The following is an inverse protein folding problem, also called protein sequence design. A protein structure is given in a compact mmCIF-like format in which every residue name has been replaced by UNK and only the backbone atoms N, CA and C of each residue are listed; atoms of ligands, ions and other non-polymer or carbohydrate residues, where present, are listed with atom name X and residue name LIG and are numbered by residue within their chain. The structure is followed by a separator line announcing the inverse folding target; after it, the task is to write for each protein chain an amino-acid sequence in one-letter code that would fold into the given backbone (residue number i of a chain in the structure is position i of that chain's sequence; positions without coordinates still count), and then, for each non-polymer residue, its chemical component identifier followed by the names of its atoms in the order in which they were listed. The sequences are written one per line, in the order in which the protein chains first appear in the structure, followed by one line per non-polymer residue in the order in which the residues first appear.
data_IF_803103266164
#
_entry.id   IF_803103266164
#
_cell.length_a   1.000
_cell.length_b   1.000
_cell.length_c   1.000
_cell.angle_alpha   90.00
_cell.angle_beta   90.00
_cell.angle_gamma   90.00
#
_symmetry.space_group_name_H-M   'P 1'
#
loop_
_entity.id
_entity.type
_entity.pdbx_description
1 polymer ?
#
# COMPACT_ATOMS: atom_id res chain seq x y z
N UNK A 1 -24.19 -24.17 25.02
CA UNK A 1 -23.47 -25.65 25.17
C UNK A 1 -22.01 -25.06 24.40
N UNK A 2 -21.20 -26.22 25.13
CA UNK A 2 -19.78 -26.31 24.83
C UNK A 2 -18.92 -27.52 25.25
N UNK A 3 -20.08 -28.64 24.96
CA UNK A 3 -19.44 -29.92 24.82
C UNK A 3 -19.30 -30.09 23.93
N UNK A 4 -18.84 -29.35 22.73
CA UNK A 4 -18.51 -29.91 20.87
C UNK A 4 -17.69 -29.19 21.38
N UNK A 5 -16.67 -28.26 22.17
CA UNK A 5 -15.77 -27.41 21.87
C UNK A 5 -14.47 -28.27 22.35
N UNK A 6 -14.09 -28.85 21.00
CA UNK A 6 -12.30 -29.70 21.88
C UNK A 6 -11.35 -28.63 22.08
N UNK A 7 -11.05 -27.66 22.42
CA UNK A 7 -9.54 -26.37 22.76
C UNK A 7 -10.37 -25.49 22.15
N UNK A 8 -9.06 -24.36 22.90
CA UNK A 8 -9.19 -22.94 22.23
C UNK A 8 -7.79 -22.33 22.20
N UNK A 9 -7.45 -21.42 21.69
CA UNK A 9 -6.28 -20.58 21.86
C UNK A 9 -6.69 -19.13 22.31
N UNK A 10 -5.64 -18.72 23.77
CA UNK A 10 -6.06 -16.99 24.05
C UNK A 10 -5.05 -16.49 24.24
N UNK A 11 -5.07 -15.41 23.56
CA UNK A 11 -3.94 -13.90 23.20
C UNK A 11 -4.61 -12.89 23.95
N UNK A 12 -3.95 -12.38 25.02
CA UNK A 12 -4.40 -11.07 25.92
C UNK A 12 -4.56 -10.13 25.17
N UNK A 13 -3.48 -9.96 24.40
CA UNK A 13 -3.06 -8.90 23.47
C UNK A 13 -4.11 -8.52 22.61
N UNK A 14 -5.07 -9.65 22.11
CA UNK A 14 -5.86 -9.74 20.75
C UNK A 14 -7.12 -8.86 21.19
N UNK A 15 -7.61 -8.02 20.25
CA UNK A 15 -8.30 -6.85 20.29
C UNK A 15 -8.91 -6.66 18.46
N UNK A 16 -9.86 -6.03 18.60
CA UNK A 16 -10.59 -5.71 17.14
C UNK A 16 -9.67 -4.41 17.34
N UNK A 17 -9.64 -3.83 15.69
CA UNK A 17 -9.45 -2.24 15.68
C UNK A 17 -9.72 -1.60 14.38
N UNK A 18 -10.56 -0.70 14.41
CA UNK A 18 -10.97 0.13 12.88
C UNK A 18 -10.16 0.43 12.17
N UNK A 19 -9.97 -0.53 11.27
CA UNK A 19 -8.90 -0.29 9.95
C UNK A 19 -9.37 0.99 9.05
N UNK A 20 -10.47 1.67 8.96
CA UNK A 20 -10.35 3.38 8.74
C UNK A 20 -9.85 3.91 9.64
N UNK A 21 -10.28 4.23 10.60
CA UNK A 21 -9.74 5.19 11.62
C UNK A 21 -7.96 4.82 11.89
N UNK A 22 -7.83 3.39 12.08
CA UNK A 22 -6.21 3.38 12.17
C UNK A 22 -5.46 4.42 10.90
N UNK A 23 -6.05 3.77 9.51
CA UNK A 23 -5.29 4.24 8.63
C UNK A 23 -5.34 5.96 8.24
N UNK A 24 -6.49 6.46 8.53
CA UNK A 24 -6.89 7.60 8.52
C UNK A 24 -5.75 8.51 9.83
N UNK A 25 -5.35 7.94 10.69
CA UNK A 25 -4.45 8.75 11.96
C UNK A 25 -3.63 8.33 11.61
N UNK A 26 -2.68 7.19 10.75
CA UNK A 26 -1.28 7.25 10.06
C UNK A 26 -1.26 7.84 9.01
N UNK A 27 -2.42 8.32 7.80
CA UNK A 27 -2.49 9.12 6.83
C UNK A 27 -2.17 10.78 7.62
N UNK A 28 -2.86 11.00 8.45
CA UNK A 28 -2.56 12.17 8.81
C UNK A 28 -1.62 12.42 9.35
N UNK A 29 -0.53 11.32 10.42
CA UNK A 29 0.71 11.70 10.98
C UNK A 29 1.88 11.80 10.03
N UNK A 30 1.48 10.95 8.55
CA UNK A 30 2.77 11.33 7.68
C UNK A 30 2.53 12.70 6.79
N UNK A 31 1.09 13.27 6.33
CA UNK A 31 1.12 14.27 6.20
C UNK A 31 1.86 15.50 7.47
N UNK A 32 1.48 15.53 8.33
CA UNK A 32 2.25 16.53 9.54
C UNK A 32 3.86 16.28 9.10
N UNK A 33 3.88 14.91 8.99
CA UNK A 33 5.46 14.84 8.67
C UNK A 33 6.32 15.07 7.00
N UNK A 34 5.32 15.81 6.56
CA UNK A 34 5.28 16.11 5.37
C UNK A 34 5.23 15.82 4.28
N UNK A 35 4.41 14.66 4.24
CA UNK A 35 4.13 14.02 2.93
C UNK A 35 3.01 14.32 2.02
N UNK A 36 3.31 14.15 1.18
CA UNK A 36 1.94 14.63 0.12
C UNK A 36 1.13 13.33 0.04
N UNK A 37 -0.49 12.96 0.06
CA UNK A 37 -1.11 12.21 -0.19
C UNK A 37 -1.86 12.68 -1.50
N UNK A 38 -2.24 11.93 -2.39
CA UNK A 38 -2.73 12.40 -3.64
C UNK A 38 -3.75 11.06 -3.70
N UNK A 39 -5.05 11.36 -3.21
CA UNK A 39 -6.23 10.25 -3.61
C UNK A 39 -6.77 10.45 -4.97
N UNK A 40 -7.68 9.41 -5.62
CA UNK A 40 -8.12 9.69 -6.45
C UNK A 40 -7.13 9.55 -7.90
N UNK A 41 -5.91 9.12 -7.95
CA UNK A 41 -5.37 9.03 -8.56
C UNK A 41 -4.17 7.73 -8.99
N UNK A 42 -4.95 7.31 -10.02
CA UNK A 42 -4.38 5.86 -9.91
C UNK A 42 -2.82 6.20 -10.15
N UNK A 43 -1.93 5.19 -10.23
CA UNK A 43 -0.83 5.03 -10.73
C UNK A 43 -0.93 3.83 -12.17
N UNK A 44 -0.52 4.22 -13.22
CA UNK A 44 -0.89 3.61 -14.75
C UNK A 44 -0.13 2.80 -15.24
N UNK A 45 1.79 3.17 -14.38
CA UNK A 45 2.75 2.47 -15.27
C UNK A 45 4.07 3.12 -14.84
N UNK A 46 4.94 1.87 -14.03
CA UNK A 46 6.21 2.66 -13.26
C UNK A 46 7.20 3.15 -14.57
N UNK A 47 7.82 4.06 -14.69
CA UNK A 47 8.67 4.55 -15.25
C UNK A 47 10.08 4.24 -15.35
N UNK A 48 11.00 3.75 -16.02
CA UNK A 48 11.84 3.78 -15.98
C UNK A 48 13.23 4.16 -16.88
N UNK A 49 14.72 4.14 -16.95
CA UNK A 49 15.55 3.94 -17.65
C UNK A 49 16.65 2.98 -17.85
N UNK A 50 16.41 1.94 -18.46
CA UNK A 50 17.02 0.72 -18.30
C UNK A 50 16.35 0.14 -16.91
N UNK A 51 17.61 -0.67 -16.22
CA UNK A 51 17.34 -1.16 -15.10
C UNK A 51 16.64 -0.13 -13.86
N UNK A 52 17.24 0.86 -14.18
CA UNK A 52 16.49 1.94 -12.89
C UNK A 52 15.31 2.53 -13.01
N UNK A 53 14.56 2.88 -12.08
CA UNK A 53 13.13 3.81 -11.87
C UNK A 53 13.60 5.39 -11.62
N UNK A 54 12.75 5.69 -12.51
CA UNK A 54 12.80 7.57 -12.61
C UNK A 54 11.74 7.62 -11.96
N UNK A 55 10.13 6.94 -12.36
CA UNK A 55 9.05 7.74 -11.26
C UNK A 55 7.85 6.98 -11.60
N UNK A 56 6.71 7.52 -11.84
CA UNK A 56 5.20 7.12 -12.02
C UNK A 56 4.18 7.81 -12.87
N UNK A 57 3.94 7.17 -13.85
CA UNK A 57 2.53 8.05 -14.92
C UNK A 57 1.14 7.82 -13.85
N UNK A 58 0.76 8.92 -14.01
CA UNK A 58 -0.80 8.93 -13.84
C UNK A 58 -1.35 10.02 -15.24
N UNK A 59 -2.85 9.83 -14.92
CA UNK A 59 -3.47 10.44 -15.26
C UNK A 59 -3.28 12.10 -15.21
N UNK A 60 -2.72 12.54 -14.75
CA UNK A 60 -2.75 13.70 -14.51
C UNK A 60 -1.09 14.18 -14.75
N UNK A 61 -0.33 13.17 -15.33
CA UNK A 61 1.27 13.51 -15.95
C UNK A 61 2.32 12.44 -14.94
N UNK A 62 3.02 12.64 -14.98
CA UNK A 62 4.50 11.66 -14.79
C UNK A 62 4.78 12.44 -13.23
N UNK A 63 5.19 11.49 -12.24
CA UNK A 63 5.95 11.85 -11.02
C UNK A 63 7.20 11.76 -10.93
N UNK A 64 8.17 12.16 -10.77
CA UNK A 64 9.41 11.96 -10.60
C UNK A 64 9.59 11.02 -9.54
N UNK A 65 10.60 10.25 -9.07
CA UNK A 65 11.10 9.47 -8.03
C UNK A 65 12.54 8.91 -8.28
N UNK A 66 13.25 9.06 -7.53
CA UNK A 66 14.30 8.03 -7.57
C UNK A 66 14.14 6.70 -6.71
N UNK A 67 13.44 6.37 -6.31
CA UNK A 67 12.59 5.31 -5.45
C UNK A 67 11.04 5.11 -5.38
N UNK A 68 10.80 4.01 -5.86
CA UNK A 68 9.46 3.62 -6.04
C UNK A 68 9.00 2.40 -5.08
N UNK A 69 8.27 2.89 -3.90
CA UNK A 69 7.45 1.29 -3.06
C UNK A 69 6.16 0.91 -3.67
N UNK A 70 5.91 -0.17 -3.85
CA UNK A 70 4.81 -0.96 -4.39
C UNK A 70 4.11 -1.38 -3.15
N UNK A 71 2.86 -0.90 -2.83
CA UNK A 71 2.33 -1.09 -1.62
C UNK A 71 0.54 -1.42 -1.88
N UNK A 72 0.33 -1.85 -3.11
CA UNK A 72 -0.83 -1.60 -3.54
C UNK A 72 -1.40 -2.80 -3.40
N UNK A 73 -0.95 -3.75 -2.69
CA UNK A 73 -2.54 -4.60 -2.58
C UNK A 73 -2.57 -5.90 -3.74
N UNK A 74 -3.87 -6.08 -3.64
CA UNK A 74 -4.48 -7.21 -5.36
C UNK A 74 -3.59 -6.55 -6.39
N UNK A 75 -3.65 -5.18 -5.89
CA UNK A 75 -3.17 -4.84 -7.94
C UNK A 75 -1.63 -4.71 -8.28
N UNK A 76 -0.54 -5.30 -7.05
CA UNK A 76 0.93 -5.69 -7.04
C UNK A 76 1.17 -6.34 -8.21
N UNK A 77 0.45 -7.14 -9.05
CA UNK A 77 1.35 -7.55 -10.08
C UNK A 77 1.00 -7.24 -10.78
N UNK A 78 0.16 -6.38 -11.13
CA UNK A 78 -0.67 -5.52 -12.44
C UNK A 78 0.17 -4.18 -12.08
N UNK A 79 0.64 -3.64 -11.40
CA UNK A 79 1.76 -2.37 -11.24
C UNK A 79 3.13 -2.78 -11.33
N UNK A 80 3.51 -3.94 -10.96
CA UNK A 80 5.27 -4.83 -11.13
C UNK A 80 5.09 -4.64 -12.60
N UNK A 81 4.24 -5.25 -13.32
CA UNK A 81 4.38 -5.67 -14.71
C UNK A 81 4.33 -4.58 -15.77
N UNK A 82 3.93 -3.57 -15.74
CA UNK A 82 4.56 -2.93 -16.33
C UNK A 82 5.42 -2.33 -16.63
N UNK A 83 6.73 -2.36 -15.79
CA UNK A 83 8.00 -2.70 -15.25
C UNK A 83 8.78 -3.96 -15.28
N UNK A 84 7.94 -4.89 -15.86
CA UNK A 84 8.78 -6.24 -16.03
C UNK A 84 9.13 -6.58 -14.75
N UNK A 85 8.58 -6.21 -13.55
CA UNK A 85 9.10 -6.78 -12.48
C UNK A 85 8.41 -7.84 -11.87
N UNK A 86 8.96 -9.32 -11.59
CA UNK A 86 8.09 -10.20 -11.05
C UNK A 86 7.77 -10.13 -9.50
N UNK A 87 6.73 -10.49 -9.24
CA UNK A 87 5.54 -10.74 -8.03
C UNK A 87 5.19 -11.95 -7.74
#
# INVERSE_FOLDING_TARGET
RVDDLTGGRFCALDGYGDPVQALAGMAGSAQLAGARLREDLAVESILREGDRVTGVRTREGDVSARRVLVAAGCWTSTVCATAAVAV
#
